data_IF_802541635999
#
_entry.id   IF_802541635999
#
_cell.length_a   1.000
_cell.length_b   1.000
_cell.length_c   1.000
_cell.angle_alpha   90.00
_cell.angle_beta   90.00
_cell.angle_gamma   90.00
#
_symmetry.space_group_name_H-M   'P 1'
#
loop_
_entity.id
_entity.type
_entity.pdbx_description
1 polymer ?
#
# COMPACT_ATOMS: atom_id res chain seq x y z
N UNK A 1 -9.73 22.51 -2.20
CA UNK A 1 -8.74 21.82 -1.06
C UNK A 1 -7.52 22.07 -2.54
N UNK A 2 -6.69 22.98 -2.03
CA UNK A 2 -5.31 23.04 -2.99
C UNK A 2 -3.91 22.00 -2.11
N UNK A 3 -3.62 21.34 -2.23
CA UNK A 3 -2.79 20.66 -2.36
C UNK A 3 -1.16 20.73 -2.95
N UNK A 4 -0.23 21.03 -2.22
CA UNK A 4 1.14 21.36 -2.87
C UNK A 4 1.69 20.23 -2.14
N UNK A 5 2.86 19.94 -2.95
CA UNK A 5 3.88 18.62 -2.72
C UNK A 5 5.31 19.08 -2.84
N UNK A 6 5.96 18.99 -1.59
CA UNK A 6 7.23 19.85 -1.14
C UNK A 6 8.34 19.05 -1.31
N UNK A 7 9.39 18.77 -2.33
CA UNK A 7 10.37 17.83 -2.48
C UNK A 7 11.60 18.08 -2.12
N UNK A 8 11.74 19.53 -1.72
CA UNK A 8 13.27 20.06 -1.70
C UNK A 8 12.96 21.78 -0.82
N UNK A 9 13.83 21.55 0.31
CA UNK A 9 13.72 22.99 1.29
C UNK A 9 13.41 24.45 0.27
N UNK A 10 13.84 24.64 -0.87
CA UNK A 10 13.84 25.69 -2.04
C UNK A 10 12.35 25.77 -2.37
N UNK A 11 11.37 24.93 -2.48
CA UNK A 11 10.50 25.23 -2.68
C UNK A 11 9.09 25.55 -1.77
N UNK A 12 9.65 25.51 -0.93
CA UNK A 12 8.92 25.86 0.64
C UNK A 12 8.31 27.44 0.61
N UNK A 13 9.65 27.82 0.15
CA UNK A 13 9.49 29.51 0.11
C UNK A 13 8.78 29.77 -1.27
N UNK A 14 8.46 29.32 -1.85
CA UNK A 14 7.76 29.79 -3.38
C UNK A 14 6.00 29.01 -3.36
N UNK A 15 6.27 28.01 -2.58
CA UNK A 15 4.22 27.31 -1.83
C UNK A 15 4.03 28.69 -1.13
N UNK A 16 4.89 29.01 -0.46
CA UNK A 16 4.06 30.13 0.57
C UNK A 16 3.64 31.22 0.56
N UNK A 17 5.03 32.05 -0.36
CA UNK A 17 5.02 32.96 -1.28
C UNK A 17 3.56 33.32 -2.01
N UNK A 18 3.41 31.97 -3.09
CA UNK A 18 2.27 32.16 -3.67
C UNK A 18 0.75 31.84 -2.83
N UNK A 19 0.58 31.56 -1.63
CA UNK A 19 -0.46 31.16 -1.06
C UNK A 19 -0.99 32.28 0.07
N UNK A 20 0.02 33.59 0.94
CA UNK A 20 0.05 34.44 1.62
C UNK A 20 -1.01 35.15 0.93
N UNK A 21 -1.17 35.61 -0.36
CA UNK A 21 -2.03 36.61 -0.48
C UNK A 21 -3.46 36.30 -0.59
N UNK A 22 -3.70 34.81 -0.94
CA UNK A 22 -5.42 34.83 -1.02
C UNK A 22 -5.51 34.37 0.71
N UNK A 23 -4.37 33.98 1.43
CA UNK A 23 -4.65 33.93 2.73
C UNK A 23 -4.88 35.09 3.42
N UNK A 24 -4.16 35.91 3.43
CA UNK A 24 -4.30 37.44 4.00
C UNK A 24 -5.64 37.98 3.56
N UNK A 25 -6.26 37.73 2.08
CA UNK A 25 -7.49 38.21 1.84
C UNK A 25 -8.81 37.61 2.32
N UNK A 26 -8.67 36.19 2.26
CA UNK A 26 -9.55 35.44 3.36
C UNK A 26 -10.00 35.72 4.86
N UNK A 27 -8.92 35.81 5.27
CA UNK A 27 -8.51 36.05 7.07
C UNK A 27 -9.03 37.57 7.26
N UNK A 28 -8.84 38.25 6.35
CA UNK A 28 -9.72 40.20 6.69
C UNK A 28 -11.14 39.91 5.98
N UNK A 29 -11.17 39.24 5.49
CA UNK A 29 -12.77 39.06 5.31
C UNK A 29 -13.83 37.98 6.30
N UNK A 30 -13.22 37.96 7.58
CA UNK A 30 -13.65 36.98 8.60
C UNK A 30 -13.62 35.49 8.33
N UNK A 31 -13.23 34.83 7.21
CA UNK A 31 -13.43 33.66 6.61
C UNK A 31 -11.96 32.95 7.63
N UNK A 32 -12.14 31.23 7.80
CA UNK A 32 -11.01 30.87 8.20
C UNK A 32 -10.58 30.25 7.27
N UNK A 33 -9.13 29.78 7.44
CA UNK A 33 -8.12 29.51 6.31
C UNK A 33 -7.39 28.59 7.19
N UNK A 34 -7.63 26.81 6.68
CA UNK A 34 -6.72 26.10 7.37
C UNK A 34 -5.70 25.77 6.58
N UNK A 35 -4.73 25.57 7.18
CA UNK A 35 -3.12 25.04 6.53
C UNK A 35 -2.81 23.13 7.25
N UNK A 36 -2.30 22.32 6.57
CA UNK A 36 -2.44 21.54 6.91
C UNK A 36 -1.00 21.13 6.83
N UNK A 37 0.31 20.78 7.43
CA UNK A 37 1.29 20.45 7.14
C UNK A 37 1.45 18.78 7.18
N UNK A 38 1.27 17.84 6.00
CA UNK A 38 1.48 16.32 6.79
C UNK A 38 2.95 16.38 5.83
N UNK A 39 3.62 15.41 6.72
CA UNK A 39 4.75 14.61 6.01
C UNK A 39 4.25 13.36 4.87
N UNK A 40 4.22 13.51 3.86
CA UNK A 40 4.32 12.87 3.10
C UNK A 40 5.40 11.59 3.48
N UNK A 41 5.48 10.56 4.06
CA UNK A 41 5.83 9.08 3.47
C UNK A 41 5.25 9.26 2.57
N UNK A 42 6.64 8.53 1.70
CA UNK A 42 6.60 7.74 0.15
C UNK A 42 5.50 6.90 0.76
N UNK A 43 3.96 6.85 0.28
CA UNK A 43 2.94 5.80 0.61
C UNK A 43 3.37 4.92 -0.77
N UNK A 44 3.65 3.65 -0.53
CA UNK A 44 3.60 3.12 -1.90
C UNK A 44 2.56 3.74 -3.12
N UNK A 45 3.55 3.53 -4.32
CA UNK A 45 2.36 3.93 -5.54
C UNK A 45 1.40 3.27 -6.20
N UNK A 46 0.48 4.17 -6.15
CA UNK A 46 -0.80 3.34 -7.11
C UNK A 46 -0.54 2.14 -8.29
N UNK A 47 0.66 2.50 -8.58
CA UNK A 47 1.56 1.70 -9.75
C UNK A 47 1.93 0.06 -8.97
N UNK A 48 2.65 0.35 -7.75
CA UNK A 48 3.06 -0.69 -7.49
C UNK A 48 1.54 -1.85 -6.54
N UNK A 49 0.47 -0.75 -6.32
CA UNK A 49 -0.40 -1.67 -5.55
C UNK A 49 -0.88 -2.30 -7.03
N UNK A 50 -1.18 -1.16 -7.83
CA UNK A 50 -2.33 -2.16 -9.31
C UNK A 50 -0.90 -3.56 -9.65
N UNK A 51 0.20 -3.49 -9.44
CA UNK A 51 1.14 -4.23 -9.85
C UNK A 51 0.62 -5.45 -8.75
N UNK A 52 1.00 -5.73 -7.48
CA UNK A 52 0.97 -6.48 -6.86
C UNK A 52 -0.31 -7.20 -6.66
N UNK A 53 -1.68 -6.23 -6.71
CA UNK A 53 -2.73 -7.04 -6.83
C UNK A 53 -2.93 -8.04 -8.08
N UNK A 54 -2.63 -7.54 -9.17
CA UNK A 54 -2.38 -8.15 -10.50
C UNK A 54 -1.81 -10.08 -9.98
N UNK A 55 -0.43 -9.91 -9.49
CA UNK A 55 0.53 -11.34 -9.36
C UNK A 55 -0.27 -11.65 -8.04
N UNK A 56 -1.20 -11.38 -7.55
CA UNK A 56 -1.70 -11.70 -6.31
C UNK A 56 -2.68 -12.68 -7.20
N UNK A 57 -3.86 -11.73 -8.26
CA UNK A 57 -4.52 -12.39 -9.05
C UNK A 57 -4.31 -13.63 -10.04
N UNK A 58 -2.79 -13.85 -10.60
CA UNK A 58 -2.33 -14.53 -11.09
C UNK A 58 -2.32 -15.63 -10.05
N UNK A 59 -1.11 -15.66 -8.89
CA UNK A 59 -1.31 -17.08 -7.68
C UNK A 59 -2.69 -17.69 -7.36
N UNK A 60 -3.47 -16.57 -7.06
CA UNK A 60 -5.08 -17.00 -6.93
C UNK A 60 -5.75 -18.27 -7.58
N UNK A 61 -5.45 -17.42 -9.57
CA UNK A 61 -5.47 -18.80 -10.34
C UNK A 61 -4.88 -20.03 -10.84
N UNK A 62 -4.03 -19.92 -10.03
CA UNK A 62 -2.72 -20.70 -10.34
C UNK A 62 -2.47 -21.79 -9.33
N UNK A 63 -2.19 -21.39 -8.12
CA UNK A 63 -2.12 -21.94 -6.86
C UNK A 63 -2.96 -22.29 -5.82
N UNK A 64 -3.24 -23.83 -5.96
CA UNK A 64 -4.03 -24.58 -4.62
C UNK A 64 -3.45 -24.14 -3.29
N UNK A 65 -3.99 -24.36 -2.20
CA UNK A 65 -3.57 -24.68 -0.88
C UNK A 65 -4.19 -25.71 -0.84
N UNK A 66 -3.57 -26.63 0.59
CA UNK A 66 -3.92 -27.84 0.89
C UNK A 66 -5.47 -28.65 0.35
N UNK A 67 -5.21 -29.61 -0.44
CA UNK A 67 -6.29 -30.59 -0.81
C UNK A 67 -6.77 -30.25 -2.30
N UNK A 68 -5.83 -29.20 -3.07
CA UNK A 68 -6.37 -28.33 -4.38
C UNK A 68 -7.56 -27.52 -4.15
N UNK A 69 -7.34 -26.90 -2.53
CA UNK A 69 -8.36 -25.89 -3.04
C UNK A 69 -7.95 -24.75 -3.62
N UNK A 70 -8.72 -23.93 -4.67
CA UNK A 70 -8.27 -22.79 -4.97
C UNK A 70 -9.17 -21.40 -4.05
N UNK A 71 -8.17 -20.73 -3.67
CA UNK A 71 -8.86 -19.08 -3.10
C UNK A 71 -8.97 -18.24 -3.80
N UNK A 72 -9.61 -17.20 -3.41
CA UNK A 72 -10.14 -15.72 -4.12
C UNK A 72 -9.15 -14.73 -3.63
N UNK A 73 -8.78 -13.97 -4.49
CA UNK A 73 -7.74 -12.74 -4.47
C UNK A 73 -7.43 -12.70 -3.31
N UNK A 74 -8.56 -12.16 -2.43
CA UNK A 74 -8.55 -11.53 -1.11
C UNK A 74 -7.80 -12.26 0.08
N UNK A 75 -8.40 -14.03 -0.21
CA UNK A 75 -7.67 -14.90 0.75
C UNK A 75 -6.28 -14.80 0.36
N UNK A 76 -5.23 -15.02 -0.24
CA UNK A 76 -4.13 -15.26 -1.08
C UNK A 76 -3.30 -14.07 -0.76
N UNK A 77 -4.48 -12.68 -0.75
CA UNK A 77 -3.50 -11.37 -0.25
C UNK A 77 -3.00 -11.09 0.98
N UNK A 78 -3.69 -12.06 1.68
CA UNK A 78 -3.87 -12.13 3.37
C UNK A 78 -2.12 -13.32 3.83
N UNK A 79 -2.60 -14.32 3.14
CA UNK A 79 -1.67 -15.35 3.47
C UNK A 79 -0.10 -15.09 2.66
N UNK A 80 0.32 -14.28 1.50
CA UNK A 80 1.09 -13.48 1.09
C UNK A 80 1.86 -12.83 1.67
N UNK A 81 0.55 -11.63 2.40
CA UNK A 81 1.23 -10.87 3.25
C UNK A 81 1.55 -11.10 4.90
N UNK A 82 1.35 -11.96 4.81
CA UNK A 82 1.58 -12.83 6.51
C UNK A 82 2.95 -13.57 6.15
N UNK A 83 2.66 -14.34 4.80
CA UNK A 83 4.01 -14.88 4.71
C UNK A 83 5.74 -13.88 4.60
N UNK A 84 5.74 -13.23 3.67
CA UNK A 84 6.24 -11.72 3.53
C UNK A 84 6.70 -11.09 5.12
N UNK A 85 6.04 -11.02 5.63
CA UNK A 85 6.02 -10.22 7.01
C UNK A 85 7.21 -11.35 7.94
N UNK A 86 6.52 -12.51 8.13
CA UNK A 86 7.71 -13.57 8.50
C UNK A 86 8.61 -14.17 8.26
N UNK A 87 9.08 -13.76 7.01
CA UNK A 87 10.38 -14.18 6.21
C UNK A 87 11.03 -12.71 6.01
N UNK A 88 10.46 -11.35 6.71
CA UNK A 88 11.41 -10.17 6.34
C UNK A 88 10.86 -9.23 7.60
N UNK A 89 10.84 -9.99 8.91
CA UNK A 89 10.46 -8.77 10.12
C UNK A 89 11.82 -8.79 10.00
N UNK A 90 12.65 -9.77 10.11
CA UNK A 90 14.30 -9.36 10.99
C UNK A 90 15.15 -9.03 10.10
N UNK A 91 14.75 -8.55 9.00
CA UNK A 91 15.92 -8.21 7.76
C UNK A 91 15.85 -6.95 8.57
N UNK A 92 17.46 -6.76 8.49
CA UNK A 92 17.63 -4.97 8.81
C UNK A 92 17.43 -3.52 8.03
N UNK A 93 17.24 -4.33 6.73
CA UNK A 93 16.40 -3.11 5.26
C UNK A 93 15.16 -2.85 5.48
N UNK A 94 14.43 -3.51 6.24
CA UNK A 94 12.92 -3.74 6.43
C UNK A 94 12.51 -3.85 7.76
N UNK A 95 13.16 -3.69 8.88
CA UNK A 95 12.84 -3.83 10.48
C UNK A 95 12.23 -2.21 10.71
N UNK A 96 12.81 -1.18 10.59
CA UNK A 96 12.20 -0.06 10.21
C UNK A 96 10.72 0.30 9.84
N UNK A 97 10.47 -0.07 8.85
CA UNK A 97 9.21 -0.04 7.96
C UNK A 97 8.51 -0.73 8.39
N UNK A 98 9.13 -2.28 8.60
CA UNK A 98 7.78 -2.97 9.93
C UNK A 98 7.57 -2.28 11.04
N UNK A 99 8.38 -2.15 12.21
CA UNK A 99 8.12 -1.37 12.91
C UNK A 99 7.08 -0.31 13.18
N UNK A 100 6.98 0.75 12.29
CA UNK A 100 6.02 1.52 11.51
C UNK A 100 4.68 1.28 11.22
N UNK A 101 4.57 -0.22 10.25
CA UNK A 101 3.65 -0.70 10.33
C UNK A 101 2.25 -1.20 10.86
N UNK A 102 2.71 -1.21 12.22
CA UNK A 102 1.75 -1.88 13.29
C UNK A 102 1.68 -3.24 13.79
N UNK A 103 0.70 -3.62 14.71
CA UNK A 103 0.40 -4.93 14.76
C UNK A 103 0.78 -6.20 14.34
N UNK A 104 0.90 -7.23 14.77
CA UNK A 104 0.71 -8.56 14.21
C UNK A 104 -0.68 -8.76 13.44
N UNK A 105 -0.97 -9.83 12.37
CA UNK A 105 -2.35 -10.44 12.15
C UNK A 105 -2.63 -11.17 13.15
N UNK A 106 -4.03 -10.56 13.89
CA UNK A 106 -4.38 -10.82 15.34
C UNK A 106 -6.00 -11.38 14.69
N UNK A 107 -5.73 -12.65 15.64
CA UNK A 107 -7.20 -13.71 15.32
C UNK A 107 -8.11 -13.30 16.49
N UNK A 108 -9.25 -12.42 16.22
CA UNK A 108 -10.33 -12.09 17.30
C UNK A 108 -11.23 -12.75 17.32
N UNK A 109 -12.22 -13.00 18.22
CA UNK A 109 -13.52 -13.83 18.27
C UNK A 109 -14.42 -12.60 17.27
N UNK A 110 -14.93 -13.47 16.46
CA UNK A 110 -16.23 -12.33 15.85
C UNK A 110 -17.01 -12.27 16.96
N UNK A 111 -17.41 -10.75 16.46
CA UNK A 111 -18.80 -10.08 17.67
C UNK A 111 -20.31 -10.78 17.74
N UNK A 112 -20.69 -11.38 16.47
CA UNK A 112 -21.90 -11.63 16.57
C UNK A 112 -22.50 -13.18 15.71
N UNK A 113 -21.05 -14.11 15.77
CA UNK A 113 -21.19 -15.20 14.65
C UNK A 113 -20.20 -16.55 15.83
N UNK A 114 -20.52 -17.52 15.54
CA UNK A 114 -19.38 -18.52 15.84
C UNK A 114 -17.91 -17.88 15.13
N UNK A 115 -16.96 -17.56 15.45
CA UNK A 115 -15.76 -17.49 14.32
C UNK A 115 -14.71 -16.59 14.73
N UNK A 116 -13.42 -16.93 14.18
CA UNK A 116 -13.14 -15.90 14.36
C UNK A 116 -12.71 -14.52 13.05
N UNK A 117 -12.35 -13.54 13.18
CA UNK A 117 -11.53 -12.88 12.58
C UNK A 117 -10.22 -12.34 12.15
N UNK A 118 -9.54 -12.45 11.33
CA UNK A 118 -8.27 -11.81 11.16
C UNK A 118 -8.12 -10.64 10.84
N UNK A 119 -7.76 -9.77 11.79
CA UNK A 119 -7.29 -8.33 11.78
C UNK A 119 -5.94 -8.12 11.86
N UNK A 120 -5.60 -6.69 11.79
CA UNK A 120 -4.50 -6.27 12.19
C UNK A 120 -3.79 -5.54 10.45
N UNK A 121 -2.50 -6.29 9.61
CA UNK A 121 -1.87 -5.96 8.83
C UNK A 121 -2.42 -5.68 7.65
N UNK A 122 -2.83 -4.21 7.39
CA UNK A 122 -3.54 -3.82 5.75
C UNK A 122 -2.59 -3.28 5.10
N UNK A 123 -1.69 -3.80 4.09
CA UNK A 123 -1.33 -3.52 2.83
C UNK A 123 -1.62 -1.89 2.34
N UNK A 124 -2.47 -1.51 2.69
CA UNK A 124 -3.25 0.51 2.62
C UNK A 124 -1.56 0.79 2.99
N UNK A 125 -1.16 0.74 3.99
CA UNK A 125 -0.36 1.64 4.75
C UNK A 125 1.11 1.26 4.50
N UNK A 126 1.21 0.07 3.07
CA UNK A 126 2.69 -0.12 2.92
C UNK A 126 3.51 1.31 2.56
N UNK A 127 4.88 1.21 2.94
CA UNK A 127 5.68 2.08 2.35
C UNK A 127 6.30 1.99 1.45
N UNK A 128 6.75 2.61 0.11
CA UNK A 128 7.07 2.75 -1.03
C UNK A 128 7.88 1.24 -1.17
N UNK A 129 8.98 1.51 0.43
CA UNK A 129 10.02 0.40 -0.12
C UNK A 129 9.63 -1.03 0.15
N UNK A 130 8.65 -1.26 1.50
CA UNK A 130 7.94 -2.62 1.60
C UNK A 130 7.02 -2.52 0.18
N UNK A 131 6.48 -1.60 -0.32
CA UNK A 131 5.92 -2.37 -1.74
C UNK A 131 6.74 -3.03 -2.39
N UNK A 132 7.83 -2.35 -2.84
CA UNK A 132 8.79 -3.06 -3.74
C UNK A 132 9.19 -3.98 -3.11
N UNK A 133 9.31 -4.33 -2.22
CA UNK A 133 10.00 -5.27 -1.33
C UNK A 133 8.81 -6.52 -1.29
N UNK A 134 8.02 -6.45 -1.22
CA UNK A 134 6.85 -7.11 -1.75
C UNK A 134 6.91 -7.68 -2.96
N UNK A 135 6.95 -7.05 -3.73
CA UNK A 135 6.72 -7.28 -5.17
C UNK A 135 7.69 -7.80 -5.64
N UNK A 136 8.79 -8.25 -5.12
CA UNK A 136 10.24 -8.82 -5.24
C UNK A 136 9.82 -10.21 -4.98
N UNK A 137 9.91 -10.03 -3.85
CA UNK A 137 9.20 -11.30 -2.94
C UNK A 137 7.85 -12.05 -3.52
N UNK A 138 7.48 -11.49 -4.05
CA UNK A 138 6.06 -12.41 -4.66
C UNK A 138 6.56 -13.02 -5.92
N UNK A 139 7.44 -12.23 -6.84
CA UNK A 139 8.32 -12.74 -7.76
C UNK A 139 8.96 -14.00 -7.43
N UNK A 140 9.64 -14.29 -6.29
CA UNK A 140 10.82 -15.13 -5.88
C UNK A 140 9.38 -16.22 -5.47
N UNK A 141 8.68 -15.91 -4.32
CA UNK A 141 7.59 -17.10 -4.80
C UNK A 141 7.00 -17.59 -5.62
N UNK A 142 6.38 -16.80 -6.96
CA UNK A 142 5.52 -17.28 -8.14
C UNK A 142 6.69 -18.40 -8.97
N UNK A 143 8.03 -17.65 -8.98
CA UNK A 143 9.32 -18.41 -9.51
C UNK A 143 8.96 -19.89 -8.71
N UNK A 144 9.12 -19.99 -7.53
CA UNK A 144 8.63 -21.32 -6.58
C UNK A 144 7.76 -22.42 -6.85
N UNK A 145 6.47 -21.37 -7.41
CA UNK A 145 4.95 -22.06 -7.55
C UNK A 145 4.79 -22.20 -8.95
N UNK A 146 5.81 -22.09 -10.05
CA UNK A 146 5.94 -21.98 -11.52
C UNK A 146 4.68 -20.85 -12.22
N UNK A 147 4.75 -20.20 -11.28
CA UNK A 147 3.39 -18.85 -11.38
C UNK A 147 3.99 -18.29 -12.75
N UNK A 148 2.70 -18.23 -13.84
CA UNK A 148 2.41 -17.43 -14.93
C UNK A 148 2.07 -16.34 -14.56
N UNK A 149 2.82 -15.48 -14.83
CA UNK A 149 2.38 -13.48 -15.08
C UNK A 149 2.09 -13.22 -16.00
N UNK A 150 0.81 -12.45 -15.62
CA UNK A 150 -0.17 -11.95 -16.67
C UNK A 150 0.86 -10.50 -17.03
N UNK A 151 0.60 -10.42 -18.75
CA UNK A 151 1.68 -9.43 -18.57
C UNK A 151 1.05 -7.56 -17.84
N UNK A 152 2.24 -6.99 -17.14
CA UNK A 152 2.03 -5.68 -16.91
C UNK A 152 0.72 -4.96 -17.95
N UNK A 153 -0.26 -4.37 -17.73
CA UNK A 153 -0.79 -3.30 -18.56
C UNK A 153 -0.03 -2.21 -18.81
N UNK A 154 -0.02 -2.19 -20.35
CA UNK A 154 0.99 -1.62 -20.60
C UNK A 154 0.90 0.14 -20.40
N UNK A 155 1.74 1.36 -20.04
CA UNK A 155 1.13 2.22 -20.08
C UNK A 155 0.27 2.93 -21.46
N UNK A 156 -1.08 3.14 -21.39
CA UNK A 156 -1.83 3.15 -22.66
C UNK A 156 -3.27 2.62 -22.60
N UNK A 157 -3.38 1.31 -21.71
CA UNK A 157 -4.72 0.60 -22.25
C UNK A 157 -5.19 1.26 -20.97
N UNK A 158 -6.08 2.31 -21.42
CA UNK A 158 -7.53 2.83 -20.46
C UNK A 158 -8.07 2.33 -21.53
N UNK A 159 -9.12 1.39 -20.74
CA UNK A 159 -10.84 0.94 -21.48
C UNK A 159 -11.01 2.14 -22.08
N UNK A 160 -11.51 1.97 -23.75
CA UNK A 160 -12.51 2.96 -24.16
C UNK A 160 -13.73 2.21 -23.67
N UNK A 161 -14.34 3.34 -22.72
CA UNK A 161 -15.64 3.35 -22.13
C UNK A 161 -16.43 4.28 -22.72
#
# INVERSE_FOLDING_TARGET
MRTFTITDPGQYKAVVRALLPSVIDETQDGGKVELSIKRRRDTKTRLQEEKYHAMIGDIARQVSIYDGRMLPAGSWKRLLVNAFKHDTKDDADLLEDWHKFGDNLELIPALNNPGFVAVGEQTRRFSLKLGSAFIEWLYAFGAEKDVRWSTPKAWGDRPQH
#
